data_IF_551651613789
#
_entry.id   IF_551651613789
#
_cell.length_a   1.000
_cell.length_b   1.000
_cell.length_c   1.000
_cell.angle_alpha   90.00
_cell.angle_beta   90.00
_cell.angle_gamma   90.00
#
_symmetry.space_group_name_H-M   'P 1'
#
loop_
_entity.id
_entity.type
_entity.pdbx_description
1 polymer ?
#
# COMPACT_ATOMS: atom_id res chain seq x y z
N UNK A 1 -9.46 9.99 8.84
CA UNK A 1 -10.60 10.41 8.12
C UNK A 1 -11.53 10.51 9.67
N UNK A 2 -11.74 9.63 10.32
CA UNK A 2 -12.20 10.67 11.98
C UNK A 2 -11.74 11.26 12.41
N UNK A 3 -12.76 12.20 13.56
CA UNK A 3 -11.80 13.36 14.16
C UNK A 3 -10.26 12.80 14.89
N UNK A 4 -9.38 13.32 15.12
CA UNK A 4 -7.85 13.40 16.17
C UNK A 4 -7.88 14.82 16.15
N UNK A 5 -6.82 14.66 17.46
CA UNK A 5 -6.53 15.85 17.70
C UNK A 5 -5.27 15.93 16.96
N UNK A 6 -4.85 17.02 16.12
CA UNK A 6 -3.56 17.42 15.85
C UNK A 6 -2.24 17.83 16.76
N UNK A 7 -1.55 16.50 17.23
CA UNK A 7 -1.02 16.53 18.38
C UNK A 7 0.69 17.58 18.15
N UNK A 8 1.12 18.36 19.19
CA UNK A 8 2.92 19.00 18.53
C UNK A 8 3.44 17.87 19.63
N UNK A 9 3.98 17.20 18.06
CA UNK A 9 5.60 16.33 18.67
C UNK A 9 6.65 17.43 19.18
N UNK A 10 6.69 16.98 20.58
CA UNK A 10 8.09 17.22 20.66
C UNK A 10 9.10 17.13 20.16
N UNK A 11 10.04 17.88 19.43
CA UNK A 11 11.84 16.91 18.91
C UNK A 11 12.45 16.18 20.07
N UNK A 12 11.96 15.08 20.38
CA UNK A 12 12.76 14.15 21.16
C UNK A 12 13.30 13.05 20.29
N UNK A 13 14.34 12.17 20.93
CA UNK A 13 15.66 11.51 20.39
C UNK A 13 15.26 10.20 20.14
N UNK A 14 14.21 9.38 20.47
CA UNK A 14 13.83 8.43 21.30
C UNK A 14 12.40 7.42 20.34
N UNK A 15 12.31 7.73 19.40
CA UNK A 15 11.35 7.05 18.48
C UNK A 15 11.58 6.08 17.82
N UNK A 16 11.43 4.98 18.02
CA UNK A 16 11.98 3.65 17.33
C UNK A 16 11.94 3.75 15.84
N UNK A 17 13.23 3.19 15.05
CA UNK A 17 13.23 3.15 14.04
C UNK A 17 12.50 2.51 12.78
N UNK A 18 11.33 1.34 13.47
CA UNK A 18 10.07 0.74 13.16
C UNK A 18 9.25 1.22 13.42
N UNK A 19 9.18 2.41 13.91
CA UNK A 19 8.02 3.06 15.02
C UNK A 19 7.41 3.69 13.05
N UNK A 20 6.29 2.92 13.06
CA UNK A 20 5.09 3.72 12.17
C UNK A 20 4.79 5.05 13.04
N UNK A 21 4.45 5.68 12.04
CA UNK A 21 3.38 6.94 12.75
C UNK A 21 3.10 6.95 14.24
N UNK A 22 4.20 6.50 15.46
CA UNK A 22 3.30 6.27 16.84
C UNK A 22 3.66 7.33 17.25
N UNK A 23 3.59 8.35 17.78
CA UNK A 23 3.74 9.62 18.74
C UNK A 23 3.88 9.17 20.26
N UNK A 24 4.94 9.22 20.60
CA UNK A 24 4.19 9.59 22.04
C UNK A 24 3.79 10.99 22.61
N UNK A 25 2.64 10.96 23.56
CA UNK A 25 1.97 12.18 23.70
C UNK A 25 3.01 12.86 24.71
N UNK A 26 3.20 14.10 24.59
CA UNK A 26 3.40 14.59 25.97
C UNK A 26 2.83 15.05 26.88
N UNK A 27 3.24 15.18 28.12
CA UNK A 27 2.14 15.85 28.96
C UNK A 27 1.51 16.87 28.69
N UNK A 28 0.20 17.49 29.26
CA UNK A 28 -0.36 18.63 28.68
C UNK A 28 -0.04 20.23 28.90
N UNK A 29 1.84 20.01 29.18
CA UNK A 29 1.88 21.95 29.36
C UNK A 29 2.57 22.19 28.55
N UNK A 30 3.27 22.02 27.30
CA UNK A 30 4.25 22.62 26.28
C UNK A 30 3.58 23.80 25.69
N UNK A 31 3.88 25.10 26.05
CA UNK A 31 3.48 26.09 25.35
C UNK A 31 4.14 26.14 23.85
N UNK A 32 3.15 25.85 22.61
CA UNK A 32 3.05 26.03 21.17
C UNK A 32 4.14 27.03 21.20
N UNK A 33 5.35 26.22 20.56
CA UNK A 33 6.21 27.34 20.10
C UNK A 33 6.28 27.51 18.70
N UNK A 34 6.31 29.11 17.37
CA UNK A 34 5.66 28.48 16.45
C UNK A 34 6.92 27.80 15.38
N UNK A 35 7.73 27.00 16.36
CA UNK A 35 8.63 26.08 15.28
C UNK A 35 8.34 24.41 16.03
N UNK A 36 7.27 24.31 16.83
CA UNK A 36 6.22 23.23 17.01
C UNK A 36 6.22 22.11 15.71
N UNK A 37 6.44 20.77 15.79
CA UNK A 37 5.75 20.27 14.56
C UNK A 37 4.81 19.17 14.73
N UNK A 38 3.56 19.67 14.06
CA UNK A 38 2.31 18.90 14.02
C UNK A 38 2.34 17.75 13.26
N UNK A 39 1.68 16.59 13.93
CA UNK A 39 1.21 15.27 13.17
C UNK A 39 -0.13 15.73 12.95
N UNK A 40 -0.12 15.47 11.31
CA UNK A 40 -1.56 16.08 11.00
C UNK A 40 -2.15 14.67 10.30
N UNK A 41 -1.18 13.17 10.36
CA UNK A 41 -1.39 11.68 9.68
C UNK A 41 -2.34 11.25 10.83
N UNK A 42 -2.46 12.04 12.16
CA UNK A 42 -3.18 11.12 13.29
C UNK A 42 -2.70 10.06 13.53
N UNK A 43 -3.19 8.84 13.32
CA UNK A 43 -2.27 7.94 14.51
C UNK A 43 -2.64 7.25 16.28
N UNK A 44 -3.01 8.72 16.54
CA UNK A 44 -3.73 9.04 17.85
C UNK A 44 -4.87 8.31 17.96
N UNK A 45 -5.58 8.37 19.27
CA UNK A 45 -6.68 8.38 19.74
C UNK A 45 -7.82 9.38 19.17
N UNK A 46 -9.12 9.49 19.38
CA UNK A 46 -9.75 10.47 18.57
C UNK A 46 -11.36 9.70 18.66
N UNK A 47 -12.37 10.87 18.23
CA UNK A 47 -13.51 10.57 18.80
C UNK A 47 -14.00 9.77 16.98
N UNK A 48 -13.75 8.92 17.30
CA UNK A 48 -14.14 7.53 16.30
C UNK A 48 -15.85 7.90 15.42
N UNK A 49 -16.31 8.80 15.74
CA UNK A 49 -18.35 8.86 15.34
C UNK A 49 -17.99 9.89 14.90
N UNK A 50 -17.28 10.71 14.90
CA UNK A 50 -16.91 12.33 14.08
C UNK A 50 -16.23 12.16 12.77
N UNK A 51 -16.37 12.64 11.72
CA UNK A 51 -15.34 13.28 10.56
C UNK A 51 -14.36 14.09 10.71
N UNK A 52 -13.39 13.87 10.65
CA UNK A 52 -12.04 15.15 10.71
C UNK A 52 -13.04 16.17 9.96
N UNK A 53 -12.85 17.23 11.30
CA UNK A 53 -13.52 19.03 10.48
C UNK A 53 -12.49 19.86 9.80
N UNK A 54 -11.06 19.57 10.09
CA UNK A 54 -10.10 20.28 9.37
C UNK A 54 -10.32 19.63 7.69
N UNK A 55 -10.61 18.34 7.14
CA UNK A 55 -10.46 17.77 5.44
C UNK A 55 -12.14 18.35 4.98
N UNK A 56 -12.85 19.26 5.75
CA UNK A 56 -14.12 19.60 5.24
C UNK A 56 -13.87 20.88 4.41
N UNK A 57 -14.25 21.05 3.14
CA UNK A 57 -13.84 22.57 2.34
C UNK A 57 -14.94 24.20 3.78
N UNK A 58 -15.70 23.73 4.49
CA UNK A 58 -16.10 24.64 5.16
C UNK A 58 -16.50 24.04 6.38
N UNK A 59 -16.12 24.97 7.58
CA UNK A 59 -16.96 24.79 8.82
C UNK A 59 -17.91 23.97 9.57
N UNK A 60 -19.45 23.47 8.78
CA UNK A 60 -20.34 23.43 9.08
C UNK A 60 -20.89 22.20 8.81
N UNK A 61 -20.29 20.90 7.92
CA UNK A 61 -20.70 19.86 7.55
C UNK A 61 -20.12 18.75 7.07
N UNK A 62 -18.97 18.65 7.61
CA UNK A 62 -17.89 17.72 7.19
C UNK A 62 -18.69 15.99 6.93
N UNK A 63 -19.51 15.91 7.33
CA UNK A 63 -20.34 14.52 7.13
C UNK A 63 -20.88 14.53 6.10
N UNK A 64 -21.73 15.48 5.39
CA UNK A 64 -22.53 15.50 4.52
C UNK A 64 -21.19 15.47 3.50
N UNK A 65 -20.30 16.02 3.60
CA UNK A 65 -19.24 16.81 2.37
C UNK A 65 -18.38 14.52 2.27
N UNK A 66 -18.22 13.98 3.16
CA UNK A 66 -17.89 12.41 2.84
C UNK A 66 -18.90 11.72 2.57
N UNK A 67 -19.99 11.92 3.13
CA UNK A 67 -21.33 11.20 2.28
C UNK A 67 -21.45 11.64 0.94
N UNK A 68 -21.29 12.88 0.60
CA UNK A 68 -21.11 13.18 -0.91
C UNK A 68 -19.97 12.64 -1.35
N UNK A 69 -18.39 12.67 -1.11
CA UNK A 69 -17.70 12.01 -1.61
C UNK A 69 -17.96 10.48 -2.08
N UNK A 70 -17.75 10.06 -1.36
CA UNK A 70 -18.68 8.12 -0.83
C UNK A 70 -19.17 7.73 -2.36
N UNK A 71 -20.75 8.42 -2.19
CA UNK A 71 -21.76 8.01 -2.93
C UNK A 71 -21.27 8.79 -5.03
N UNK A 72 -20.50 9.30 -4.78
CA UNK A 72 -19.66 10.08 -5.91
C UNK A 72 -18.17 9.17 -6.28
N UNK A 73 -18.21 8.54 -5.70
CA UNK A 73 -17.03 7.03 -5.75
C UNK A 73 -17.93 6.34 -6.17
N UNK A 74 -19.36 5.89 -5.90
CA UNK A 74 -19.86 4.81 -5.76
C UNK A 74 -20.62 4.64 -7.05
N UNK A 75 -20.87 6.04 -7.95
CA UNK A 75 -21.32 6.16 -8.96
C UNK A 75 -20.72 6.08 -9.69
N UNK A 76 -19.41 6.04 -9.53
CA UNK A 76 -18.11 5.64 -10.53
C UNK A 76 -17.63 4.38 -10.66
N UNK A 77 -18.40 3.71 -10.18
CA UNK A 77 -17.77 2.25 -10.02
C UNK A 77 -16.76 2.06 -8.82
N UNK A 78 -16.20 3.05 -8.18
CA UNK A 78 -14.97 3.04 -6.80
C UNK A 78 -15.40 2.58 -5.68
N UNK A 79 -15.15 2.09 -4.71
CA UNK A 79 -15.06 1.80 -3.28
C UNK A 79 -14.49 2.59 -2.88
N UNK A 80 -14.77 3.40 -1.46
CA UNK A 80 -14.46 3.76 -0.18
C UNK A 80 -14.04 3.35 0.92
N UNK A 81 -12.39 3.01 0.80
CA UNK A 81 -11.77 2.19 1.90
C UNK A 81 -11.46 3.18 3.09
N UNK A 82 -11.59 3.12 4.13
CA UNK A 82 -11.03 4.24 5.45
C UNK A 82 -9.96 3.71 6.23
N UNK A 83 -9.05 4.09 6.61
CA UNK A 83 -7.85 3.37 7.50
C UNK A 83 -8.02 4.18 8.65
N UNK A 84 -8.37 3.29 10.15
CA UNK A 84 -8.31 3.88 11.00
C UNK A 84 -7.59 2.92 12.06
N UNK A 85 -7.18 3.68 13.06
CA UNK A 85 -6.19 3.48 13.94
C UNK A 85 -6.47 2.82 15.56
N UNK A 86 -6.56 2.17 15.99
CA UNK A 86 -7.03 2.06 17.38
C UNK A 86 -5.99 1.86 18.45
N UNK A 87 -5.49 2.67 19.57
CA UNK A 87 -4.16 2.69 20.11
C UNK A 87 -4.30 1.00 20.64
N UNK A 88 -3.16 1.08 21.38
CA UNK A 88 -3.72 -0.15 22.43
C UNK A 88 -4.30 0.13 23.79
N UNK A 89 -5.31 -1.21 24.21
CA UNK A 89 -6.08 -0.89 25.18
C UNK A 89 -7.69 -0.35 25.05
N UNK A 90 -7.85 0.26 23.55
CA UNK A 90 -9.37 0.66 22.93
C UNK A 90 -10.13 -0.37 23.55
N UNK A 91 -11.72 -0.21 23.92
CA UNK A 91 -12.55 -1.01 24.28
C UNK A 91 -12.70 -1.67 22.99
N UNK A 92 -12.72 -3.31 22.88
CA UNK A 92 -13.90 -3.99 21.41
C UNK A 92 -15.04 -3.44 21.35
N UNK A 93 -15.66 -3.24 22.14
CA UNK A 93 -17.12 -2.96 21.82
C UNK A 93 -17.23 -1.38 20.95
N UNK A 94 -16.31 -0.51 21.70
CA UNK A 94 -15.81 0.64 21.04
C UNK A 94 -15.65 0.58 19.60
N UNK A 95 -14.77 -0.18 19.53
CA UNK A 95 -14.11 -0.39 18.27
C UNK A 95 -15.28 -0.93 17.03
N UNK A 96 -16.03 -2.44 17.96
CA UNK A 96 -17.21 -2.79 16.97
C UNK A 96 -17.71 -1.81 16.62
N UNK A 97 -18.21 -0.57 17.61
CA UNK A 97 -19.41 -0.22 17.18
C UNK A 97 -18.83 1.60 16.15
N UNK A 98 -17.66 1.95 16.40
CA UNK A 98 -17.28 2.81 14.96
C UNK A 98 -17.38 2.37 14.00
N UNK A 99 -16.89 1.08 13.92
CA UNK A 99 -16.75 0.10 12.40
C UNK A 99 -18.20 0.43 11.82
N UNK A 100 -18.96 -0.39 12.53
CA UNK A 100 -20.60 -0.02 12.50
C UNK A 100 -21.15 1.45 12.04
N UNK A 101 -20.58 2.15 12.71
CA UNK A 101 -21.31 3.24 12.52
C UNK A 101 -20.92 4.00 11.33
N UNK A 102 -19.55 3.88 10.88
CA UNK A 102 -19.06 4.22 9.42
C UNK A 102 -19.93 3.80 7.69
N UNK A 103 -20.00 2.48 8.10
CA UNK A 103 -21.00 1.83 7.69
C UNK A 103 -21.86 1.62 7.06
N UNK A 104 -23.12 2.09 8.57
CA UNK A 104 -24.33 2.38 8.36
C UNK A 104 -24.60 3.88 8.13
N UNK A 105 -23.40 4.93 8.43
CA UNK A 105 -23.82 6.43 8.38
C UNK A 105 -23.03 6.77 7.44
N UNK A 106 -22.04 6.22 6.78
CA UNK A 106 -21.47 6.79 5.33
C UNK A 106 -21.19 5.86 4.33
N UNK A 107 -21.57 4.56 3.99
CA UNK A 107 -21.35 3.77 3.31
C UNK A 107 -20.18 3.47 2.79
N UNK A 108 -19.39 3.11 3.40
CA UNK A 108 -17.89 3.23 3.26
C UNK A 108 -17.87 1.19 3.26
N UNK A 109 -16.69 0.84 2.22
CA UNK A 109 -16.97 -0.61 1.83
C UNK A 109 -15.85 -1.23 2.68
N UNK A 110 -14.68 -0.39 3.13
CA UNK A 110 -14.35 -1.46 3.80
C UNK A 110 -13.06 -0.41 4.99
N UNK A 111 -12.22 -1.44 5.59
CA UNK A 111 -11.65 -0.37 6.76
C UNK A 111 -10.08 -1.10 6.11
N UNK A 112 -8.83 -0.18 6.38
CA UNK A 112 -7.87 -0.75 6.65
C UNK A 112 -7.44 0.03 7.84
N UNK A 113 -7.33 -1.31 8.93
CA UNK A 113 -7.25 -1.07 10.84
C UNK A 113 -6.08 -1.60 10.89
N UNK A 114 -5.70 0.02 11.92
CA UNK A 114 -4.33 -0.22 12.48
C UNK A 114 -4.30 -0.28 14.00
N UNK A 115 -3.68 -1.22 14.92
CA UNK A 115 -3.37 -1.31 16.08
C UNK A 115 -3.04 -2.80 16.32
N UNK A 116 -2.66 -2.98 17.99
CA UNK A 116 -2.02 -4.16 18.14
C UNK A 116 -2.48 -4.99 18.98
N UNK A 117 -3.73 -4.71 19.03
CA UNK A 117 -5.31 -5.82 19.75
C UNK A 117 -6.67 -6.03 19.62
N UNK A 118 -6.43 -5.77 18.57
CA UNK A 118 -7.66 -5.46 17.70
C UNK A 118 -9.29 -6.88 18.08
N UNK A 119 -10.05 -6.76 17.91
CA UNK A 119 -11.10 -7.92 18.49
C UNK A 119 -10.75 -8.70 17.03
N UNK A 120 -10.44 -8.92 16.67
CA UNK A 120 -9.89 -9.84 14.87
C UNK A 120 -11.49 -10.50 14.73
N UNK A 121 -11.18 -11.73 16.20
CA UNK A 121 -12.60 -12.53 15.48
C UNK A 121 -13.81 -12.35 15.62
N UNK A 122 -14.17 -11.17 16.47
CA UNK A 122 -15.56 -10.65 16.65
C UNK A 122 -15.26 -9.83 15.19
N UNK A 123 -14.87 -9.05 14.95
CA UNK A 123 -14.39 -8.44 13.80
C UNK A 123 -15.29 -9.42 12.72
N UNK A 124 -14.54 -10.51 12.61
CA UNK A 124 -14.44 -11.02 11.48
C UNK A 124 -16.11 -11.87 11.66
N UNK A 125 -16.60 -11.92 12.45
CA UNK A 125 -17.88 -12.71 12.64
C UNK A 125 -19.03 -11.98 13.07
N UNK A 126 -19.08 -10.48 12.44
CA UNK A 126 -19.76 -9.42 13.08
C UNK A 126 -20.90 -9.84 11.09
N UNK A 127 -22.18 -9.58 11.71
CA UNK A 127 -23.29 -9.82 11.18
C UNK A 127 -22.74 -8.74 9.70
N UNK A 128 -22.74 -7.31 9.89
CA UNK A 128 -22.55 -6.14 9.00
C UNK A 128 -21.08 -6.20 8.91
N UNK A 129 -20.34 -6.44 9.09
CA UNK A 129 -18.75 -6.18 8.93
C UNK A 129 -18.33 -7.36 8.36
N UNK A 130 -18.87 -8.69 7.99
CA UNK A 130 -18.80 -9.91 7.48
C UNK A 130 -19.02 -9.66 5.60
N UNK A 131 -19.13 -8.72 5.19
CA UNK A 131 -19.66 -8.49 3.85
C UNK A 131 -19.20 -6.48 3.54
N UNK A 132 -17.99 -6.18 4.70
CA UNK A 132 -17.02 -5.11 4.56
C UNK A 132 -15.50 -5.43 4.66
N UNK A 133 -15.35 -4.62 3.48
CA UNK A 133 -13.41 -5.18 3.11
C UNK A 133 -12.79 -4.70 4.24
N UNK A 134 -11.88 -5.96 5.27
CA UNK A 134 -10.85 -5.51 5.93
C UNK A 134 -9.88 -5.71 5.94
N UNK A 135 -8.89 -5.15 5.89
CA UNK A 135 -7.58 -4.83 5.54
C UNK A 135 -7.09 -4.69 7.34
N UNK A 136 -6.04 -5.57 7.66
CA UNK A 136 -5.28 -5.78 8.83
C UNK A 136 -4.23 -6.75 8.43
N UNK A 137 -3.08 -6.78 8.87
CA UNK A 137 -1.79 -7.34 9.10
C UNK A 137 -1.99 -8.35 9.71
N UNK A 138 -2.28 -8.16 11.14
CA UNK A 138 -2.48 -9.04 12.33
C UNK A 138 -3.87 -10.32 11.97
N UNK A 139 -3.76 -10.69 11.00
CA UNK A 139 -4.73 -11.30 11.16
C UNK A 139 -4.38 -13.01 11.51
N UNK A 140 -4.38 -13.55 12.43
CA UNK A 140 -4.21 -15.01 12.52
C UNK A 140 -5.14 -15.72 12.42
N UNK A 141 -4.86 -16.27 11.16
CA UNK A 141 -5.47 -17.31 10.53
C UNK A 141 -6.22 -18.07 11.65
N UNK A 142 -5.66 -18.94 12.70
CA UNK A 142 -5.73 -19.98 13.44
C UNK A 142 -6.99 -19.89 14.58
N UNK A 143 -7.54 -18.37 14.54
CA UNK A 143 -8.20 -18.48 15.23
C UNK A 143 -9.74 -17.15 14.37
N UNK A 144 -9.29 -16.84 13.33
CA UNK A 144 -10.13 -17.08 12.15
C UNK A 144 -10.91 -18.25 11.72
N UNK A 145 -12.55 -18.24 11.75
CA UNK A 145 -13.07 -19.55 12.00
C UNK A 145 -13.01 -20.11 10.44
N UNK A 146 -12.97 -21.41 10.24
CA UNK A 146 -12.64 -22.10 8.94
C UNK A 146 -13.78 -22.11 8.19
N UNK A 147 -14.83 -22.08 9.04
CA UNK A 147 -16.20 -23.01 8.68
C UNK A 147 -17.06 -22.14 7.31
N UNK A 148 -16.04 -21.19 6.52
CA UNK A 148 -16.39 -20.63 5.57
C UNK A 148 -15.72 -19.88 4.94
N UNK A 149 -15.62 -19.28 3.48
CA UNK A 149 -14.74 -19.11 2.89
C UNK A 149 -14.85 -16.79 3.37
N UNK A 150 -14.06 -16.32 3.61
CA UNK A 150 -13.46 -14.68 3.61
C UNK A 150 -13.27 -14.20 2.58
N UNK A 151 -14.43 -13.82 1.87
CA UNK A 151 -13.64 -12.80 0.56
C UNK A 151 -13.53 -11.64 0.58
N UNK A 152 -13.53 -11.09 1.98
CA UNK A 152 -13.83 -9.83 2.17
C UNK A 152 -12.28 -9.40 3.29
N UNK A 153 -11.30 -10.18 3.54
CA UNK A 153 -10.29 -10.28 4.24
C UNK A 153 -9.26 -10.15 4.19
N UNK A 154 -8.12 -8.69 3.68
CA UNK A 154 -7.02 -8.89 2.88
C UNK A 154 -6.05 -8.45 4.31
N UNK A 155 -4.61 -8.82 3.45
CA UNK A 155 -3.07 -8.78 4.34
C UNK A 155 -2.49 -8.04 3.47
N UNK A 156 -1.65 -7.23 3.81
CA UNK A 156 -0.50 -6.07 3.32
C UNK A 156 0.51 -6.87 2.89
N UNK A 157 1.19 -7.04 2.24
CA UNK A 157 2.63 -8.18 2.03
C UNK A 157 3.75 -7.01 1.75
N UNK A 158 4.05 -6.73 2.78
CA UNK A 158 5.43 -5.92 3.64
C UNK A 158 6.89 -6.78 2.61
N UNK A 159 6.69 -8.37 2.25
CA UNK A 159 7.62 -8.97 1.78
C UNK A 159 7.52 -8.97 0.36
N UNK A 160 6.30 -8.76 -0.44
CA UNK A 160 6.62 -8.14 -1.40
C UNK A 160 7.22 -7.02 -1.88
N UNK A 161 7.24 -6.02 -0.83
CA UNK A 161 7.51 -4.75 -1.28
C UNK A 161 8.91 -4.82 -1.06
N UNK A 162 9.30 -5.74 -0.35
CA UNK A 162 11.02 -5.76 0.27
C UNK A 162 11.58 -6.52 -1.08
N UNK A 163 11.17 -7.39 -1.59
CA UNK A 163 11.47 -8.44 -2.51
C UNK A 163 11.41 -7.73 -3.78
N UNK A 164 10.51 -6.87 -4.36
CA UNK A 164 10.38 -6.14 -5.40
C UNK A 164 11.80 -4.58 -5.44
N UNK A 165 11.78 -3.78 -3.97
CA UNK A 165 12.07 -2.46 -4.13
C UNK A 165 13.99 -3.47 -4.48
N UNK A 166 14.53 -4.57 -3.85
CA UNK A 166 15.77 -5.11 -4.02
C UNK A 166 16.10 -5.51 -5.18
N UNK A 167 15.17 -6.15 -6.04
CA UNK A 167 15.71 -6.56 -7.23
C UNK A 167 15.51 -5.56 -8.15
N UNK A 168 14.50 -4.13 -8.15
CA UNK A 168 14.51 -3.45 -8.79
C UNK A 168 15.48 -2.61 -8.65
N UNK A 169 16.20 -2.20 -7.72
CA UNK A 169 17.29 -1.38 -7.37
C UNK A 169 18.82 -2.69 -7.40
N UNK A 170 19.05 -3.49 -7.41
CA UNK A 170 20.00 -4.43 -7.66
C UNK A 170 20.56 -4.67 -6.30
N UNK A 171 19.76 -4.70 -4.79
CA UNK A 171 20.20 -4.86 -3.71
C UNK A 171 20.24 -5.88 -3.37
N UNK A 172 21.18 -7.14 -2.86
CA UNK A 172 20.85 -8.37 -2.73
C UNK A 172 19.77 -9.50 -3.06
N UNK A 173 19.99 -8.93 -4.83
CA UNK A 173 18.76 -9.49 -5.31
C UNK A 173 18.23 -11.23 -5.12
N UNK A 174 17.42 -11.36 -5.45
CA UNK A 174 17.12 -13.04 -5.35
C UNK A 174 15.74 -13.12 -5.89
N UNK A 175 15.93 -13.77 -7.44
CA UNK A 175 14.68 -13.75 -8.01
C UNK A 175 13.94 -14.55 -7.83
N UNK A 176 14.18 -15.74 -6.98
CA UNK A 176 13.24 -16.94 -6.90
C UNK A 176 12.44 -16.30 -5.61
N UNK A 177 12.89 -15.08 -4.80
CA UNK A 177 12.03 -14.49 -3.81
C UNK A 177 11.17 -13.82 -4.34
N UNK A 178 11.51 -12.93 -5.45
CA UNK A 178 10.16 -11.93 -6.20
C UNK A 178 9.26 -12.75 -6.80
N UNK A 179 9.77 -14.08 -7.39
CA UNK A 179 8.59 -14.92 -7.72
C UNK A 179 7.62 -15.87 -7.03
N UNK A 180 8.54 -16.39 -6.21
CA UNK A 180 7.55 -16.55 -4.89
C UNK A 180 6.49 -15.31 -4.50
N UNK A 181 6.99 -14.31 -4.02
CA UNK A 181 5.81 -13.16 -3.70
C UNK A 181 5.14 -12.63 -5.10
N UNK A 182 5.18 -12.93 -5.92
CA UNK A 182 4.34 -12.39 -7.48
C UNK A 182 3.19 -13.61 -7.25
N UNK A 183 3.16 -14.74 -6.98
CA UNK A 183 2.16 -15.91 -6.95
C UNK A 183 2.04 -16.11 -5.60
N UNK A 184 1.96 -15.45 -4.66
CA UNK A 184 1.76 -15.89 -3.15
C UNK A 184 0.15 -14.96 -3.26
N UNK A 185 -0.93 -16.30 -2.77
CA UNK A 185 -1.92 -16.01 -2.60
C UNK A 185 -2.32 -16.94 -1.35
N UNK A 186 -3.07 -16.29 -0.63
CA UNK A 186 -3.98 -16.90 0.79
C UNK A 186 -5.18 -17.42 0.41
N UNK A 187 -5.79 -19.00 0.94
CA UNK A 187 -6.39 -19.72 0.32
C UNK A 187 -7.80 -19.16 1.11
N UNK A 188 -8.32 -18.03 2.20
CA UNK A 188 -9.11 -17.43 2.38
C UNK A 188 -8.85 -16.46 2.94
N UNK A 189 -7.55 -15.53 2.30
CA UNK A 189 -7.47 -14.18 2.45
C UNK A 189 -7.20 -13.86 1.42
N UNK A 190 -7.04 -12.40 0.87
CA UNK A 190 -6.58 -11.78 -0.09
C UNK A 190 -4.96 -11.06 0.31
N UNK A 191 -4.00 -11.32 -0.78
CA UNK A 191 -2.82 -10.43 -0.26
C UNK A 191 -2.93 -8.87 -1.19
N UNK A 192 -2.46 -8.08 -0.63
CA UNK A 192 -2.25 -6.36 -1.30
C UNK A 192 -0.86 -6.28 -1.02
N UNK A 193 -0.50 -6.53 -2.33
CA UNK A 193 0.80 -6.17 -3.04
C UNK A 193 1.39 -4.38 -3.22
N UNK A 194 2.06 -4.32 -2.66
CA UNK A 194 2.62 -2.64 -2.74
C UNK A 194 4.06 -2.26 -2.88
N UNK A 195 4.61 -1.26 -3.71
CA UNK A 195 5.88 -0.95 -3.96
C UNK A 195 6.40 0.24 -2.97
N UNK A 196 5.24 1.24 -2.79
CA UNK A 196 5.44 2.14 -2.01
C UNK A 196 4.31 2.63 -1.13
N UNK A 197 4.82 3.25 0.01
CA UNK A 197 3.53 4.13 1.07
C UNK A 197 3.29 4.95 1.52
N UNK A 198 3.07 5.51 2.41
CA UNK A 198 2.76 6.79 3.30
C UNK A 198 4.52 6.25 3.98
N UNK A 199 4.70 4.70 4.90
CA UNK A 199 5.77 4.40 5.64
C UNK A 199 6.74 4.12 4.77
N UNK A 200 7.88 5.21 3.97
CA UNK A 200 8.92 5.08 3.12
C UNK A 200 9.03 5.97 2.16
N UNK A 201 10.00 5.66 1.28
CA UNK A 201 9.66 6.46 0.37
C UNK A 201 8.47 6.41 -0.87
N UNK A 202 8.00 7.31 -1.52
CA UNK A 202 7.25 7.49 -2.71
C UNK A 202 8.29 6.39 -3.80
N UNK A 203 7.39 6.14 -4.76
CA UNK A 203 7.84 5.48 -5.74
C UNK A 203 8.87 6.56 -6.74
N UNK A 204 8.84 7.26 -6.72
CA UNK A 204 9.97 8.57 -7.35
C UNK A 204 10.82 8.62 -6.54
N UNK A 205 10.65 8.57 -5.47
CA UNK A 205 11.98 9.03 -4.41
C UNK A 205 12.80 7.34 -4.07
N UNK A 206 11.93 6.43 -4.05
CA UNK A 206 13.09 5.42 -4.21
C UNK A 206 13.74 5.23 -5.33
N UNK A 207 13.76 6.05 -6.45
CA UNK A 207 14.58 6.01 -7.75
C UNK A 207 15.40 6.86 -7.61
N UNK A 208 15.34 7.97 -6.65
CA UNK A 208 16.06 9.27 -6.18
C UNK A 208 16.90 9.87 -5.20
N UNK A 209 16.53 8.78 -4.11
CA UNK A 209 17.61 9.26 -3.42
C UNK A 209 17.93 7.56 -2.28
N UNK A 210 19.19 7.61 -1.86
CA UNK A 210 19.95 6.69 -1.58
C UNK A 210 19.75 6.76 0.13
N UNK A 211 19.68 7.88 0.36
CA UNK A 211 19.41 8.67 2.27
C UNK A 211 17.68 9.13 2.34
N UNK A 212 17.77 8.99 3.72
CA UNK A 212 16.26 9.83 3.88
C UNK A 212 16.38 10.92 4.32
N UNK A 213 16.01 12.05 4.04
CA UNK A 213 15.88 13.67 3.81
C UNK A 213 14.86 14.05 4.84
N UNK A 214 14.61 13.47 6.12
CA UNK A 214 13.44 14.03 7.11
C UNK A 214 14.05 15.15 7.68
N UNK A 215 15.25 15.56 7.25
CA UNK A 215 15.63 17.08 8.65
C UNK A 215 14.79 18.02 8.78
N UNK A 216 13.52 18.28 7.97
CA UNK A 216 12.36 19.09 7.83
C UNK A 216 11.62 18.50 9.03
N UNK A 217 11.81 17.38 9.62
CA UNK A 217 10.71 16.93 9.98
C UNK A 217 11.22 17.59 11.94
N UNK A 218 12.40 17.77 12.08
CA UNK A 218 13.26 18.27 13.45
C UNK A 218 13.55 17.40 13.95
N UNK A 219 13.64 15.60 13.49
CA UNK A 219 13.78 15.17 14.54
C UNK A 219 15.49 14.49 14.51
N UNK A 220 15.86 15.36 13.78
CA UNK A 220 17.60 14.96 13.64
C UNK A 220 18.10 13.94 12.37
N UNK A 221 16.78 13.62 11.53
CA UNK A 221 16.95 12.72 10.55
C UNK A 221 16.82 11.33 11.17
N UNK A 222 16.70 11.43 12.67
CA UNK A 222 16.58 9.90 12.65
C UNK A 222 15.36 9.31 12.92
N UNK A 223 14.17 9.21 12.28
CA UNK A 223 12.93 9.12 12.12
C UNK A 223 12.54 8.43 10.79
N UNK A 224 11.51 7.52 10.94
CA UNK A 224 11.54 6.73 9.07
C UNK A 224 11.98 6.24 9.13
N UNK A 225 11.81 4.68 8.36
CA UNK A 225 12.28 3.51 8.03
C UNK A 225 13.93 4.17 7.91
N UNK A 226 14.73 3.00 8.16
CA UNK A 226 15.97 2.78 7.85
C UNK A 226 16.51 2.47 6.70
N UNK A 227 15.57 1.02 6.43
CA UNK A 227 15.66 0.28 5.02
C UNK A 227 14.62 1.11 4.07
N UNK A 228 15.43 1.49 3.12
CA UNK A 228 14.54 1.92 1.82
C UNK A 228 15.08 0.83 0.49
N UNK A 229 16.05 0.36 0.47
CA UNK A 229 16.15 -0.31 -0.83
C UNK A 229 16.01 0.19 -2.16
N UNK A 230 16.48 1.40 -1.81
CA UNK A 230 16.61 2.74 -2.84
C UNK A 230 17.68 2.83 -3.55
N UNK A 231 17.49 3.20 -4.92
CA UNK A 231 18.80 3.38 -5.02
C UNK A 231 18.92 5.17 -6.12
N UNK A 232 19.90 6.00 -6.12
CA UNK A 232 20.25 7.11 -6.81
C UNK A 232 20.50 7.04 -8.24
N UNK A 233 20.69 5.70 -8.30
CA UNK A 233 21.71 6.39 -9.57
C UNK A 233 22.58 6.99 -10.03
N UNK A 234 23.16 7.78 -9.29
CA UNK A 234 24.40 8.76 -9.16
C UNK A 234 24.10 10.11 -9.18
N UNK A 235 22.92 10.55 -8.44
CA UNK A 235 22.37 11.49 -8.44
C UNK A 235 21.71 11.46 -7.36
N UNK A 236 21.82 12.40 -6.29
CA UNK A 236 20.81 12.26 -4.96
C UNK A 236 19.66 13.68 -5.38
N UNK A 237 18.03 13.39 -5.65
CA UNK A 237 17.09 13.97 -6.25
C UNK A 237 17.61 14.21 -7.33
N UNK A 238 16.69 15.13 -7.62
CA UNK A 238 15.94 15.66 -9.20
C UNK A 238 17.63 15.34 -9.93
N UNK A 239 17.44 15.40 -11.01
CA UNK A 239 19.11 15.24 -12.31
C UNK A 239 18.08 15.65 -13.89
N UNK A 240 19.13 16.80 -13.65
CA UNK A 240 18.96 17.05 -15.54
C UNK A 240 19.99 16.40 -16.82
N UNK A 241 20.71 15.30 -15.75
CA UNK A 241 21.51 14.07 -16.97
C UNK A 241 20.52 13.39 -17.53
N UNK A 242 20.24 13.30 -18.64
CA UNK A 242 19.37 12.24 -19.63
C UNK A 242 19.09 11.03 -19.21
N UNK A 243 20.47 10.58 -19.23
CA UNK A 243 21.01 9.02 -18.97
C UNK A 243 20.10 8.62 -17.67
N UNK A 244 20.26 9.60 -16.45
CA UNK A 244 19.66 9.31 -14.97
C UNK A 244 18.14 9.01 -15.48
N UNK A 245 17.69 10.50 -16.35
CA UNK A 245 16.01 10.50 -16.23
C UNK A 245 15.61 8.86 -16.78
N UNK A 246 16.47 8.95 -17.86
CA UNK A 246 15.77 7.48 -18.61
C UNK A 246 15.68 6.15 -17.59
N UNK A 247 16.67 6.12 -16.81
CA UNK A 247 17.17 5.08 -16.18
C UNK A 247 15.86 5.25 -15.26
N UNK A 248 15.67 6.23 -14.49
CA UNK A 248 14.78 6.00 -13.61
C UNK A 248 13.03 5.64 -13.99
N UNK A 249 12.76 6.78 -15.35
CA UNK A 249 11.54 6.40 -16.27
C UNK A 249 11.28 4.53 -16.37
N UNK A 250 12.38 3.58 -16.88
CA UNK A 250 12.85 2.78 -16.23
C UNK A 250 11.85 1.89 -16.23
N UNK A 251 12.91 2.14 -14.35
CA UNK A 251 12.75 1.36 -13.36
C UNK A 251 11.31 2.02 -12.75
N UNK A 252 10.58 2.87 -12.80
CA UNK A 252 9.17 3.78 -12.23
C UNK A 252 8.14 2.08 -13.39
N UNK A 253 8.80 2.11 -14.90
CA UNK A 253 7.66 1.29 -15.44
C UNK A 253 7.69 -0.11 -15.02
N UNK A 254 8.78 -0.95 -14.79
CA UNK A 254 9.44 -2.17 -14.54
C UNK A 254 8.63 -1.91 -13.04
N UNK A 255 8.50 -1.49 -11.72
CA UNK A 255 7.67 -1.33 -10.44
C UNK A 255 6.30 -1.86 -10.90
N UNK A 256 5.87 -0.87 -11.80
CA UNK A 256 4.33 -1.08 -12.07
C UNK A 256 4.46 -2.27 -13.15
N UNK A 257 5.07 -2.61 -13.65
CA UNK A 257 4.53 -3.79 -14.32
C UNK A 257 5.03 -5.35 -13.20
N UNK A 258 5.96 -4.98 -12.21
CA UNK A 258 5.63 -5.94 -11.43
C UNK A 258 4.89 -6.16 -10.59
N UNK A 259 4.10 -5.03 -10.06
CA UNK A 259 3.12 -4.91 -8.88
C UNK A 259 1.92 -5.37 -10.10
N UNK A 260 1.11 -4.84 -11.27
CA UNK A 260 0.28 -5.10 -11.95
C UNK A 260 0.21 -6.64 -12.11
N UNK A 261 1.19 -7.35 -12.19
CA UNK A 261 1.53 -8.45 -12.96
C UNK A 261 1.37 -9.43 -12.03
N UNK A 262 1.56 -8.98 -10.91
CA UNK A 262 1.52 -9.91 -9.42
C UNK A 262 0.01 -10.50 -9.20
N UNK A 263 -0.20 -12.02 -8.58
CA UNK A 263 -1.05 -12.65 -8.32
C UNK A 263 -2.18 -12.20 -7.33
N UNK A 264 -1.85 -10.94 -6.91
CA UNK A 264 -2.05 -10.60 -4.97
C UNK A 264 -2.84 -8.86 -5.75
N UNK A 265 -3.70 -8.17 -5.04
CA UNK A 265 -3.97 -7.44 -5.14
C UNK A 265 -2.76 -5.68 -5.25
N UNK A 266 -3.02 -5.16 -6.48
CA UNK A 266 -2.17 -4.03 -6.50
C UNK A 266 -2.72 -2.49 -5.81
N UNK A 267 -2.02 -2.52 -4.64
CA UNK A 267 -2.24 -0.99 -4.13
C UNK A 267 -1.04 0.18 -4.47
N UNK A 268 -1.36 1.29 -4.74
CA UNK A 268 -0.24 2.19 -5.27
C UNK A 268 -0.69 3.79 -4.17
N UNK A 269 0.95 3.96 -3.51
CA UNK A 269 0.25 5.26 -3.47
C UNK A 269 0.09 6.46 -3.75
N UNK A 270 -0.88 7.22 -3.43
CA UNK A 270 -1.73 8.42 -4.23
C UNK A 270 -0.15 9.50 -4.60
N UNK A 271 0.07 9.98 -6.30
CA UNK A 271 0.31 10.62 -6.69
C UNK A 271 1.30 9.71 -7.63
N UNK A 272 1.94 8.46 -6.92
CA UNK A 272 3.25 7.25 -8.16
C UNK A 272 2.48 7.37 -9.24
N UNK A 273 1.33 7.46 -9.84
CA UNK A 273 1.56 7.84 -11.20
C UNK A 273 1.26 9.11 -11.94
N UNK A 274 1.48 9.95 -11.52
CA UNK A 274 2.15 11.09 -11.68
C UNK A 274 2.96 11.18 -11.20
N UNK A 275 4.25 10.27 -10.76
CA UNK A 275 5.85 10.68 -10.41
C UNK A 275 5.81 11.98 -9.10
N UNK A 276 4.20 11.61 -8.09
CA UNK A 276 4.96 12.51 -6.93
C UNK A 276 5.91 12.03 -5.87
N UNK A 277 7.02 13.11 -5.69
CA UNK A 277 7.89 12.98 -4.75
C UNK A 277 7.68 13.68 -3.44
N UNK A 278 8.52 13.26 -2.30
CA UNK A 278 8.15 14.06 -1.00
C UNK A 278 9.82 14.34 -0.65
N UNK A 279 10.84 14.44 -1.43
CA UNK A 279 12.05 15.36 -1.75
C UNK A 279 12.90 14.11 -0.75
N UNK A 280 12.68 13.37 -0.79
CA UNK A 280 13.07 12.24 -0.05
C UNK A 280 13.27 11.75 1.23
N UNK A 281 12.10 12.77 2.01
CA UNK A 281 11.86 12.45 2.96
C UNK A 281 10.89 11.29 2.96
N UNK A 282 10.85 10.13 3.61
CA UNK A 282 10.51 8.88 3.68
C UNK A 282 9.58 8.60 5.31
N UNK A 283 8.85 10.32 5.77
CA UNK A 283 8.16 9.94 6.79
C UNK A 283 7.38 11.39 6.79
N UNK A 284 6.47 11.96 6.27
CA UNK A 284 6.36 13.20 6.27
C UNK A 284 4.57 13.44 6.79
N UNK A 285 4.65 12.76 7.83
CA UNK A 285 3.44 12.85 9.40
C UNK A 285 3.54 14.29 9.36
N UNK A 286 4.62 15.04 9.62
CA UNK A 286 4.61 16.36 10.04
C UNK A 286 4.39 17.58 9.27
N UNK A 287 4.56 17.14 7.55
CA UNK A 287 4.92 18.09 6.69
C UNK A 287 3.29 18.21 6.01
N UNK A 288 2.80 19.62 6.75
CA UNK A 288 1.37 19.77 6.27
C UNK A 288 1.89 20.78 4.66
N UNK A 289 2.72 20.68 4.20
CA UNK A 289 3.27 21.84 3.36
C UNK A 289 3.75 20.85 1.35
N UNK A 290 3.94 21.02 0.42
CA UNK A 290 4.23 21.00 -0.77
C UNK A 290 5.46 19.61 -0.45
N UNK A 291 6.10 19.16 0.49
CA UNK A 291 6.94 18.09 0.66
C UNK A 291 5.91 16.71 0.75
N UNK A 292 4.63 17.03 1.64
CA UNK A 292 3.54 16.07 1.99
C UNK A 292 2.44 16.22 1.09
N UNK A 293 2.48 17.06 0.42
CA UNK A 293 1.51 17.30 -0.81
C UNK A 293 1.24 16.13 -1.74
N UNK A 294 0.34 16.01 -2.70
CA UNK A 294 0.73 15.51 -4.07
C UNK A 294 0.15 16.60 -4.42
N UNK A 295 1.84 16.62 -5.92
CA UNK A 295 1.33 18.02 -6.52
C UNK A 295 0.99 17.20 -8.01
N UNK A 296 -0.67 17.84 -7.69
CA UNK A 296 -1.48 17.84 -9.45
C UNK A 296 -0.96 18.28 -10.65
N UNK A 297 -0.15 19.48 -10.29
CA UNK A 297 0.03 20.16 -11.03
C UNK A 297 1.12 19.09 -12.45
N UNK A 298 1.77 17.78 -11.60
CA UNK A 298 2.79 17.66 -12.40
C UNK A 298 2.05 16.50 -13.37
N UNK A 299 0.27 16.35 -13.25
CA UNK A 299 -0.31 14.99 -14.68
C UNK A 299 -0.03 15.79 -15.42
N UNK A 300 -0.01 17.19 -16.39
CA UNK A 300 0.41 16.93 -17.21
C UNK A 300 1.64 16.72 -18.18
N UNK A 301 2.35 16.61 -17.52
CA UNK A 301 3.83 16.08 -17.74
C UNK A 301 4.04 14.93 -17.56
N UNK A 302 3.03 14.15 -16.89
CA UNK A 302 3.20 12.79 -16.70
C UNK A 302 2.03 11.97 -17.15
N UNK A 303 1.31 12.41 -18.48
CA UNK A 303 0.77 11.72 -19.21
C UNK A 303 1.30 10.54 -20.39
N UNK A 304 2.38 10.16 -20.18
CA UNK A 304 2.62 8.98 -20.52
C UNK A 304 2.79 8.10 -19.71
N UNK A 305 3.01 8.10 -17.93
CA UNK A 305 3.12 7.28 -17.10
C UNK A 305 1.50 7.09 -16.80
N UNK A 306 0.34 8.32 -16.74
CA UNK A 306 -0.72 7.66 -16.95
C UNK A 306 -1.10 6.98 -17.54
N UNK A 307 -1.15 7.32 -19.16
CA UNK A 307 -1.15 6.74 -20.25
C UNK A 307 -0.63 5.11 -20.12
N UNK A 308 -0.11 4.95 -19.62
CA UNK A 308 1.17 3.42 -19.39
C UNK A 308 0.51 2.61 -18.17
N UNK A 309 0.00 2.78 -16.92
CA UNK A 309 -0.70 2.65 -16.17
C UNK A 309 -1.78 2.16 -16.25
N UNK A 310 -2.75 3.08 -16.81
CA UNK A 310 -4.25 2.91 -17.62
C UNK A 310 -4.28 1.79 -18.54
N UNK A 311 -3.36 1.58 -19.46
CA UNK A 311 -2.71 0.45 -20.35
C UNK A 311 -3.03 -0.47 -19.51
N UNK A 312 -2.09 -0.77 -18.38
CA UNK A 312 -1.23 -2.08 -17.93
C UNK A 312 -3.01 -2.69 -16.83
N UNK A 313 -3.63 -1.14 -16.36
CA UNK A 313 -4.73 -1.70 -15.49
C UNK A 313 -5.64 -2.13 -16.45
N UNK A 314 -5.99 -2.12 -17.91
CA UNK A 314 -6.73 -2.71 -18.64
C UNK A 314 -6.08 -3.97 -19.09
N UNK A 315 -4.95 -4.28 -19.67
CA UNK A 315 -4.17 -5.42 -19.81
C UNK A 315 -4.53 -6.47 -18.59
N UNK A 316 -4.88 -6.20 -17.17
CA UNK A 316 -4.45 -6.76 -16.13
C UNK A 316 -6.25 -7.62 -16.25
N UNK A 317 -7.69 -6.91 -16.29
CA UNK A 317 -8.76 -6.57 -16.27
C UNK A 317 -8.93 -7.76 -17.24
N UNK A 318 -8.47 -7.30 -18.75
CA UNK A 318 -8.81 -8.40 -19.67
C UNK A 318 -8.11 -9.94 -19.85
N UNK A 319 -7.13 -10.24 -18.59
CA UNK A 319 -6.35 -10.98 -18.80
C UNK A 319 -6.67 -11.53 -16.84
N UNK A 320 -7.37 -12.14 -16.73
CA UNK A 320 -8.45 -12.85 -15.25
C UNK A 320 -6.93 -13.12 -15.06
N UNK A 321 -6.58 -14.49 -15.95
CA UNK A 321 -5.50 -15.76 -15.12
C UNK A 321 -4.07 -14.72 -14.41
N UNK A 322 -3.95 -13.58 -14.22
CA UNK A 322 -3.26 -13.16 -13.36
C UNK A 322 -3.52 -12.69 -12.34
N UNK A 323 -4.65 -12.44 -12.19
CA UNK A 323 -5.47 -12.24 -10.84
C UNK A 323 -6.21 -13.26 -10.02
N UNK A 324 -5.80 -14.80 -10.68
CA UNK A 324 -7.08 -15.63 -10.17
C UNK A 324 -6.77 -16.15 -8.50
N UNK A 325 -7.57 -15.54 -8.13
CA UNK A 325 -8.07 -15.44 -6.36
C UNK A 325 -7.58 -16.76 -5.82
N UNK A 326 -7.20 -18.21 -6.53
CA UNK A 326 -6.39 -19.69 -5.75
C UNK A 326 -5.26 -19.78 -5.90
N UNK A 327 -4.35 -19.95 -5.34
CA UNK A 327 -3.09 -20.01 -5.41
C UNK A 327 -2.54 -21.09 -6.85
N UNK A 328 -1.40 -20.73 -7.32
CA UNK A 328 -1.06 -21.46 -8.32
C UNK A 328 -0.73 -22.93 -7.62
N UNK A 329 -0.16 -24.32 -8.54
CA UNK A 329 0.14 -25.40 -8.14
C UNK A 329 1.19 -25.88 -8.76
N UNK A 330 1.77 -24.96 -9.90
CA UNK A 330 2.45 -25.50 -10.80
C UNK A 330 2.72 -26.91 -11.12
N UNK A 331 1.30 -27.33 -11.38
CA UNK A 331 1.23 -28.56 -11.65
C UNK A 331 -0.01 -28.52 -13.04
N UNK A 332 0.09 -29.63 -13.98
CA UNK A 332 -0.74 -30.00 -15.07
C UNK A 332 -1.96 -30.74 -14.14
N UNK A 333 -2.76 -30.62 -13.44
CA UNK A 333 -3.81 -31.52 -12.93
C UNK A 333 -5.12 -31.18 -13.58
N UNK A 334 -4.90 -30.98 -14.77
CA UNK A 334 -6.45 -30.56 -15.45
C UNK A 334 -6.04 -31.92 -16.65
N UNK A 335 -4.41 -32.04 -16.86
CA UNK A 335 -4.43 -32.81 -18.16
C UNK A 335 -4.48 -32.12 -19.26
N UNK A 336 -4.30 -31.07 -19.26
CA UNK A 336 -4.13 -30.17 -20.54
C UNK A 336 -2.98 -30.05 -21.52
N UNK A 337 -1.60 -30.68 -20.73
CA UNK A 337 -0.67 -30.63 -21.32
C UNK A 337 0.59 -29.68 -20.77
N UNK A 338 0.16 -28.45 -20.21
CA UNK A 338 0.81 -27.52 -19.36
C UNK A 338 0.06 -27.51 -18.02
N UNK A 339 1.22 -26.69 -16.86
CA UNK A 339 1.44 -25.81 -15.67
C UNK A 339 0.16 -25.07 -15.63
N UNK A 340 -0.73 -24.86 -14.78
CA UNK A 340 -0.93 -23.44 -14.52
C UNK A 340 -0.54 -22.37 -14.51
N UNK A 341 0.65 -22.05 -14.10
CA UNK A 341 1.75 -21.28 -13.75
C UNK A 341 3.45 -22.61 -14.52
N UNK A 342 3.91 -21.36 -15.15
CA UNK A 342 5.49 -22.13 -15.36
C UNK A 342 6.11 -20.66 -15.77
N UNK A 343 7.82 -21.01 -15.02
CA UNK A 343 9.04 -20.71 -15.36
C UNK A 343 9.70 -20.58 -16.02
N UNK A 344 10.42 -19.88 -16.77
CA UNK A 344 11.18 -20.17 -18.50
C UNK A 344 12.42 -19.06 -17.92
N UNK A 345 13.75 -19.74 -17.78
CA UNK A 345 14.93 -19.03 -17.56
C UNK A 345 15.39 -18.76 -18.99
N UNK A 346 16.64 -19.12 -18.78
CA UNK A 346 17.89 -19.65 -20.24
C UNK A 346 17.28 -20.61 -21.28
N UNK A 347 16.39 -21.44 -20.34
CA UNK A 347 16.07 -23.02 -21.34
C UNK A 347 14.57 -22.73 -21.03
N UNK A 348 13.76 -23.49 -21.93
CA UNK A 348 12.25 -23.56 -21.84
C UNK A 348 11.88 -24.08 -20.80
N UNK A 349 11.02 -24.22 -20.13
CA UNK A 349 10.42 -25.28 -19.08
C UNK A 349 11.64 -25.79 -18.12
N UNK A 350 12.33 -24.87 -17.84
CA UNK A 350 13.39 -25.19 -16.65
C UNK A 350 13.17 -23.62 -15.57
N UNK A 351 12.50 -23.72 -14.74
CA UNK A 351 12.60 -22.68 -14.22
C UNK A 351 13.92 -22.63 -12.87
N UNK A 352 15.11 -22.92 -12.71
CA UNK A 352 16.44 -22.87 -12.66
C UNK A 352 16.69 -20.94 -12.38
N UNK A 353 15.52 -20.47 -11.78
CA UNK A 353 15.82 -19.18 -11.37
C UNK A 353 17.37 -18.84 -10.80
N UNK A 354 18.58 -18.95 -11.20
CA UNK A 354 19.81 -18.15 -10.52
C UNK A 354 19.44 -17.10 -9.57
N UNK A 355 19.66 -16.72 -8.84
CA UNK A 355 19.36 -15.33 -7.95
C UNK A 355 20.19 -14.32 -8.53
N UNK A 356 21.59 -14.61 -9.82
CA UNK A 356 22.13 -13.68 -10.38
C UNK A 356 21.44 -13.32 -11.39
N UNK A 357 20.59 -13.59 -11.83
CA UNK A 357 19.68 -13.67 -13.40
C UNK A 357 18.15 -12.77 -12.77
N UNK A 358 18.94 -11.51 -13.96
CA UNK A 358 17.76 -10.67 -13.98
C UNK A 358 16.57 -10.99 -15.13
N UNK A 359 16.48 -11.72 -15.50
CA UNK A 359 15.19 -12.00 -16.69
C UNK A 359 14.74 -13.54 -16.56
N UNK A 360 13.39 -13.27 -16.54
CA UNK A 360 12.17 -14.57 -16.74
C UNK A 360 10.98 -14.49 -17.25
N UNK A 361 11.03 -15.72 -17.89
CA UNK A 361 9.52 -15.58 -18.51
C UNK A 361 8.79 -15.97 -17.77
N UNK A 362 7.27 -15.73 -18.11
CA UNK A 362 6.35 -16.36 -16.94
C UNK A 362 5.19 -17.02 -17.66
N UNK A 363 4.95 -18.21 -17.94
CA UNK A 363 3.57 -18.47 -18.31
C UNK A 363 2.38 -18.62 -17.22
N UNK A 364 1.18 -17.95 -17.24
CA UNK A 364 0.18 -18.36 -17.27
C UNK A 364 -0.85 -18.98 -18.11
N UNK A 365 -0.83 -20.04 -17.93
CA UNK A 365 -1.96 -21.14 -18.93
C UNK A 365 -3.50 -20.99 -18.60
N UNK A 366 -4.41 -20.42 -19.27
CA UNK A 366 -5.87 -19.93 -19.52
C UNK A 366 -6.81 -21.17 -18.98
N UNK A 367 -6.42 -22.57 -19.71
CA UNK A 367 -7.26 -23.44 -19.10
C UNK A 367 -7.62 -23.69 -17.45
N UNK A 368 -6.43 -23.08 -16.80
CA UNK A 368 -7.28 -23.36 -15.56
C UNK A 368 -8.08 -22.27 -15.09
N UNK A 369 -8.34 -21.23 -15.82
CA UNK A 369 -9.28 -19.73 -16.12
C UNK A 369 -10.79 -20.41 -16.08
N UNK A 370 -11.48 -19.93 -15.61
CA UNK A 370 -13.08 -20.41 -15.49
C UNK A 370 -13.67 -19.70 -16.44
N UNK A 371 -13.24 -18.21 -16.24
CA UNK A 371 -13.73 -17.21 -16.78
C UNK A 371 -13.36 -16.74 -18.48
N UNK A 372 -12.29 -17.26 -18.57
CA UNK A 372 -11.27 -16.47 -20.35
C UNK A 372 -10.19 -17.79 -20.27
N UNK A 373 -10.27 -18.42 -20.84
CA UNK A 373 -9.27 -19.35 -21.54
C UNK A 373 -8.04 -18.60 -22.25
N UNK A 374 -7.57 -17.81 -21.74
CA UNK A 374 -6.47 -16.43 -22.13
C UNK A 374 -5.07 -16.88 -21.80
N UNK A 375 -4.29 -16.91 -22.37
CA UNK A 375 -2.38 -17.12 -22.30
C UNK A 375 -1.79 -16.36 -22.17
N UNK A 376 -0.73 -15.93 -20.69
CA UNK A 376 -0.12 -14.85 -20.50
C UNK A 376 0.85 -15.02 -20.85
N UNK A 377 2.24 -14.37 -21.28
CA UNK A 377 3.87 -14.76 -21.63
C UNK A 377 3.98 -13.73 -21.38
#
# INVERSE_FOLDING_TARGET
VYEFEEMTIPVKHDIPEYAKPKYSLKDEQSVHTENDKVNFWGYTSGNYFAVKASYASGASDASNELRRLVERLHKNGMECIVEMYFPDRTDHNLILDALRYWVMSFHVDGFKLLGDRLPVTAIVQDALLSRTKILYDGFDMSVVPQNRTYENLYIDKEEYQFAARMMLNHINCNMYELLNQQKKQGENVGFINYISSNNGFTLSDLFMYNDRHNEANGEKNADGPSWNFSNNYGCEGPSRKRFIREIRKLKWKDAMLLLFLAQGVPMIMAGDEICNSQDGNNNAYCQDNPTGWVNWSNEHSRRENIRFLTRLIKFRDEHPVISCPKPFKFSDYKAVGYPDLSYHCKNAWIGECDATKLCVGVMYCGDYNEVNKDYVY
#
